data_IF_111663281449
#
_entry.id   IF_111663281449
#
_cell.length_a   1.000
_cell.length_b   1.000
_cell.length_c   1.000
_cell.angle_alpha   90.00
_cell.angle_beta   90.00
_cell.angle_gamma   90.00
#
_symmetry.space_group_name_H-M   'P 1'
#
loop_
_entity.id
_entity.type
_entity.pdbx_description
1 polymer ?
#
# COMPACT_ATOMS: atom_id res chain seq x y z
N UNK A 1 -52.59 -4.95 -7.48
CA UNK A 1 -51.58 -5.43 -8.38
C UNK A 1 -50.32 -4.57 -7.92
N UNK A 2 -49.56 -5.61 -7.35
CA UNK A 2 -47.70 -5.35 -7.10
C UNK A 2 -47.46 -5.81 -8.32
N UNK A 3 -46.29 -4.73 -8.43
CA UNK A 3 -45.11 -5.08 -9.70
C UNK A 3 -44.15 -6.22 -8.77
N UNK A 4 -43.69 -7.05 -9.53
CA UNK A 4 -42.52 -8.09 -9.11
C UNK A 4 -41.26 -6.70 -9.26
N UNK A 5 -40.42 -7.20 -7.78
CA UNK A 5 -38.98 -6.90 -7.35
C UNK A 5 -38.23 -7.69 -8.50
N UNK A 6 -37.12 -6.90 -9.16
CA UNK A 6 -36.45 -7.20 -9.82
C UNK A 6 -35.16 -7.95 -9.38
N UNK A 7 -35.12 -9.62 -9.60
CA UNK A 7 -33.90 -10.06 -8.96
C UNK A 7 -32.53 -9.49 -9.09
N UNK A 8 -31.23 -9.04 -8.13
CA UNK A 8 -29.82 -8.42 -8.19
C UNK A 8 -29.39 -10.06 -8.86
N UNK A 9 -28.19 -9.47 -9.65
CA UNK A 9 -27.56 -10.38 -10.27
C UNK A 9 -26.74 -11.38 -9.76
N UNK A 10 -26.88 -12.21 -9.85
CA UNK A 10 -26.03 -13.70 -8.85
C UNK A 10 -24.78 -12.84 -8.81
N UNK A 11 -23.68 -13.08 -7.68
CA UNK A 11 -22.51 -13.51 -7.56
C UNK A 11 -21.56 -13.77 -8.41
N UNK A 12 -20.68 -13.51 -8.73
CA UNK A 12 -19.86 -14.98 -9.52
C UNK A 12 -19.09 -15.77 -8.56
N UNK A 13 -19.82 -17.24 -8.12
CA UNK A 13 -19.05 -18.11 -7.52
C UNK A 13 -17.88 -18.50 -8.00
N UNK A 14 -17.10 -18.61 -7.12
CA UNK A 14 -15.75 -19.24 -7.06
C UNK A 14 -15.91 -21.00 -7.44
N UNK A 15 -15.94 -21.54 -8.32
CA UNK A 15 -15.83 -22.40 -8.45
C UNK A 15 -15.00 -23.56 -7.74
N UNK A 16 -15.41 -23.92 -6.65
CA UNK A 16 -14.54 -24.75 -5.90
C UNK A 16 -13.83 -25.68 -6.38
N UNK A 17 -13.18 -26.04 -6.91
CA UNK A 17 -12.17 -27.12 -7.36
C UNK A 17 -11.22 -27.34 -5.87
N UNK A 18 -11.43 -28.75 -5.38
CA UNK A 18 -11.19 -29.17 -4.92
C UNK A 18 -9.53 -28.92 -4.49
N UNK A 19 -8.87 -28.41 -3.13
CA UNK A 19 -7.55 -27.64 -3.22
C UNK A 19 -6.53 -29.15 -3.84
N UNK A 20 -5.08 -28.81 -4.35
CA UNK A 20 -4.45 -29.87 -5.16
C UNK A 20 -4.17 -30.11 -4.26
N UNK A 21 -4.28 -31.70 -4.21
CA UNK A 21 -3.68 -32.63 -2.57
C UNK A 21 -2.02 -32.69 -3.02
N UNK A 22 -1.46 -32.77 -3.99
CA UNK A 22 -0.54 -32.18 -4.37
C UNK A 22 0.50 -30.98 -5.00
N UNK A 23 1.26 -30.66 -4.62
CA UNK A 23 1.69 -29.30 -5.50
C UNK A 23 2.53 -30.00 -6.50
N UNK A 24 1.45 -30.22 -7.71
CA UNK A 24 1.90 -30.57 -9.29
C UNK A 24 3.07 -29.56 -9.62
N UNK A 25 4.09 -30.05 -10.25
CA UNK A 25 5.19 -29.26 -10.48
C UNK A 25 4.13 -28.67 -11.69
N UNK A 26 3.93 -27.60 -11.87
CA UNK A 26 3.22 -26.91 -12.74
C UNK A 26 4.41 -26.68 -14.35
N UNK A 27 3.96 -27.01 -15.11
CA UNK A 27 4.52 -27.00 -16.53
C UNK A 27 4.42 -25.25 -16.81
N UNK A 28 6.05 -24.75 -16.24
CA UNK A 28 5.94 -23.09 -16.30
C UNK A 28 6.37 -22.74 -17.65
N UNK A 29 6.46 -21.87 -18.04
CA UNK A 29 6.01 -21.89 -20.14
C UNK A 29 7.45 -20.79 -19.71
N UNK A 30 8.51 -20.33 -20.62
CA UNK A 30 9.71 -19.42 -20.48
C UNK A 30 9.61 -18.11 -19.94
N UNK A 31 9.75 -17.30 -19.38
CA UNK A 31 9.86 -16.30 -18.69
C UNK A 31 10.31 -15.80 -17.03
N UNK A 32 9.76 -14.00 -17.22
CA UNK A 32 10.41 -14.00 -15.83
C UNK A 32 9.09 -13.49 -14.87
N UNK A 33 9.43 -14.47 -14.17
CA UNK A 33 8.01 -14.61 -12.90
C UNK A 33 8.71 -13.76 -11.65
N UNK A 34 7.69 -12.77 -11.17
CA UNK A 34 8.19 -11.59 -10.43
C UNK A 34 7.37 -12.56 -8.84
N UNK A 35 7.88 -12.71 -8.35
CA UNK A 35 7.32 -14.18 -7.14
C UNK A 35 7.46 -13.61 -5.77
N UNK A 36 6.38 -13.15 -5.14
CA UNK A 36 6.25 -12.08 -3.71
C UNK A 36 6.60 -13.66 -2.69
N UNK A 37 7.09 -13.92 -2.00
CA UNK A 37 7.62 -14.02 -0.69
C UNK A 37 7.26 -13.69 0.81
N UNK A 38 6.70 -14.53 1.97
CA UNK A 38 6.01 -14.48 2.81
C UNK A 38 6.67 -12.69 3.62
N UNK A 39 6.31 -11.69 4.28
CA UNK A 39 6.83 -10.88 4.87
C UNK A 39 7.30 -11.38 6.60
N UNK A 40 6.99 -12.53 6.99
CA UNK A 40 7.14 -12.92 8.46
C UNK A 40 6.49 -14.38 8.56
N UNK A 41 5.49 -14.89 8.55
CA UNK A 41 5.21 -16.26 8.60
C UNK A 41 5.46 -17.08 7.29
N UNK A 42 6.02 -17.77 7.30
CA UNK A 42 6.10 -18.50 6.12
C UNK A 42 4.78 -19.46 5.23
N UNK A 43 4.02 -19.55 5.96
CA UNK A 43 2.58 -20.15 5.88
C UNK A 43 1.87 -19.30 4.94
N UNK A 44 2.74 -17.74 5.08
CA UNK A 44 1.64 -16.88 3.63
C UNK A 44 1.95 -16.97 2.47
N UNK A 45 2.81 -18.12 1.94
CA UNK A 45 3.58 -18.13 0.48
C UNK A 45 1.82 -18.73 0.22
N UNK A 46 1.99 -18.46 -1.60
CA UNK A 46 0.84 -19.09 -1.47
C UNK A 46 1.74 -20.27 -2.53
N UNK A 47 0.28 -21.13 -2.72
CA UNK A 47 0.51 -22.67 -3.48
C UNK A 47 1.30 -22.17 -5.16
N UNK A 48 0.58 -20.96 -5.69
CA UNK A 48 1.48 -20.29 -7.09
C UNK A 48 2.86 -20.54 -6.77
N UNK A 49 3.22 -19.52 -5.81
CA UNK A 49 4.87 -19.06 -5.37
C UNK A 49 5.58 -20.58 -5.43
N UNK A 50 4.83 -21.65 -4.80
CA UNK A 50 5.83 -22.76 -4.69
C UNK A 50 5.74 -24.01 -5.73
N UNK A 51 5.10 -23.44 -6.68
CA UNK A 51 4.87 -24.16 -8.23
C UNK A 51 6.22 -23.59 -8.76
N UNK A 52 5.72 -22.04 -9.06
CA UNK A 52 7.14 -21.03 -9.74
C UNK A 52 8.35 -21.61 -9.22
N UNK A 53 8.61 -20.97 -7.83
CA UNK A 53 10.09 -21.43 -6.96
C UNK A 53 10.71 -22.73 -7.58
N UNK A 54 9.60 -24.08 -7.25
CA UNK A 54 10.13 -25.09 -7.75
C UNK A 54 10.58 -25.83 -9.47
N UNK A 55 9.32 -25.11 -9.93
CA UNK A 55 9.33 -25.12 -11.64
C UNK A 55 10.38 -24.27 -12.63
N UNK A 56 11.02 -22.99 -11.69
CA UNK A 56 11.79 -22.44 -12.64
C UNK A 56 13.35 -22.84 -12.65
N UNK A 57 13.93 -22.43 -13.07
CA UNK A 57 15.35 -23.13 -14.09
C UNK A 57 16.27 -22.03 -12.48
N UNK A 58 15.84 -21.14 -12.19
CA UNK A 58 16.75 -20.12 -11.74
C UNK A 58 15.96 -18.61 -10.62
N UNK A 59 16.65 -19.18 -9.81
CA UNK A 59 16.12 -17.94 -9.13
C UNK A 59 16.96 -16.66 -8.83
N UNK A 60 16.84 -15.76 -9.10
CA UNK A 60 17.12 -14.22 -8.87
C UNK A 60 16.64 -13.75 -7.58
N UNK A 61 17.81 -13.47 -6.32
CA UNK A 61 17.16 -13.17 -5.26
C UNK A 61 18.02 -11.51 -4.55
N UNK A 62 17.34 -10.96 -4.53
CA UNK A 62 18.00 -10.17 -3.18
C UNK A 62 18.93 -10.51 -2.49
N UNK A 63 18.76 -11.46 -1.30
CA UNK A 63 19.71 -12.06 -0.79
C UNK A 63 19.79 -13.56 -0.67
N UNK A 64 20.56 -14.02 -1.48
CA UNK A 64 20.67 -15.85 -1.92
C UNK A 64 20.58 -16.16 -0.24
N UNK A 65 21.01 -15.86 0.73
CA UNK A 65 21.12 -16.88 1.75
C UNK A 65 19.68 -16.79 2.54
N UNK A 66 18.87 -15.68 2.34
CA UNK A 66 17.47 -15.41 2.94
C UNK A 66 16.15 -16.09 2.19
N UNK A 67 17.25 -16.25 0.73
CA UNK A 67 16.26 -17.56 -0.66
C UNK A 67 16.31 -18.61 0.01
N UNK A 68 17.31 -18.64 0.00
CA UNK A 68 17.99 -20.37 0.37
C UNK A 68 17.32 -20.91 1.69
N UNK A 69 17.34 -20.36 2.96
CA UNK A 69 16.64 -20.20 4.46
C UNK A 69 15.05 -20.60 3.76
N UNK A 70 14.26 -19.79 3.24
CA UNK A 70 12.83 -19.94 2.91
C UNK A 70 12.61 -20.92 2.14
N UNK A 71 13.61 -21.55 1.03
CA UNK A 71 13.32 -22.54 0.17
C UNK A 71 13.52 -24.15 1.10
N UNK A 72 14.55 -24.15 1.65
CA UNK A 72 14.81 -25.07 2.87
C UNK A 72 13.84 -25.71 3.47
N UNK A 73 13.11 -24.52 4.34
CA UNK A 73 11.67 -24.17 4.91
C UNK A 73 10.75 -25.25 4.29
N UNK A 74 10.54 -25.09 3.06
CA UNK A 74 9.88 -25.85 2.15
C UNK A 74 10.32 -27.35 1.37
N UNK A 75 11.27 -27.59 1.68
CA UNK A 75 11.98 -29.03 1.65
C UNK A 75 12.50 -29.13 0.22
N UNK A 76 13.09 -27.63 -0.42
CA UNK A 76 13.77 -28.21 -1.67
C UNK A 76 14.39 -26.49 -1.74
N UNK A 77 15.74 -27.23 -2.89
CA UNK A 77 16.79 -26.34 -2.95
C UNK A 77 16.92 -26.54 -4.71
N UNK A 78 17.20 -24.86 -4.89
CA UNK A 78 17.46 -24.60 -6.50
C UNK A 78 18.35 -23.64 -6.49
N UNK A 79 18.72 -23.40 -7.45
CA UNK A 79 20.35 -22.56 -8.14
C UNK A 79 19.27 -20.81 -7.77
N UNK A 80 20.46 -20.68 -7.13
CA UNK A 80 20.48 -18.66 -6.70
C UNK A 80 21.66 -17.82 -7.68
N UNK A 81 20.94 -16.58 -7.96
CA UNK A 81 21.68 -15.58 -8.50
C UNK A 81 21.26 -14.32 -7.63
N UNK A 82 22.52 -13.84 -6.86
CA UNK A 82 22.10 -12.74 -6.43
C UNK A 82 21.89 -11.47 -7.25
N UNK A 83 20.69 -10.74 -7.42
CA UNK A 83 20.28 -9.88 -8.10
C UNK A 83 19.48 -8.65 -7.28
N UNK A 84 20.35 -7.80 -6.83
CA UNK A 84 19.85 -6.20 -5.77
C UNK A 84 21.11 -5.19 -6.71
N UNK A 85 20.49 -3.80 -5.92
CA UNK A 85 21.15 -2.33 -6.80
C UNK A 85 22.53 -2.06 -6.45
N UNK A 86 23.21 -3.03 -6.07
CA UNK A 86 24.57 -3.00 -6.14
C UNK A 86 25.20 -3.98 -7.80
N UNK A 87 24.60 -4.97 -7.78
CA UNK A 87 25.16 -5.74 -8.93
C UNK A 87 24.18 -6.07 -9.70
N UNK A 88 22.87 -5.39 -9.81
CA UNK A 88 21.94 -5.36 -11.09
C UNK A 88 22.39 -5.37 -12.42
N UNK A 89 23.44 -4.38 -12.56
CA UNK A 89 23.87 -3.65 -13.75
C UNK A 89 25.06 -4.81 -14.41
N UNK A 90 25.46 -5.76 -13.99
CA UNK A 90 26.27 -6.68 -14.67
C UNK A 90 25.60 -7.94 -14.24
N UNK A 91 24.93 -8.32 -13.30
CA UNK A 91 23.94 -9.26 -13.59
C UNK A 91 22.38 -9.14 -14.89
N UNK A 92 21.49 -7.83 -14.97
CA UNK A 92 20.84 -7.49 -15.89
C UNK A 92 21.06 -8.38 -17.38
N UNK A 93 22.11 -8.17 -18.01
CA UNK A 93 22.62 -9.01 -19.34
C UNK A 93 22.41 -10.13 -19.45
N UNK A 94 22.96 -10.75 -18.08
CA UNK A 94 23.15 -12.36 -18.24
C UNK A 94 21.37 -12.94 -17.88
N UNK A 95 20.78 -12.41 -17.17
CA UNK A 95 19.50 -12.66 -17.08
C UNK A 95 18.72 -12.65 -18.25
N UNK A 96 18.89 -11.29 -18.83
CA UNK A 96 17.99 -11.53 -20.59
C UNK A 96 18.39 -12.29 -21.12
N UNK A 97 19.67 -12.90 -20.97
CA UNK A 97 20.31 -13.69 -22.12
C UNK A 97 19.88 -15.25 -22.39
N UNK A 98 20.04 -15.44 -20.74
CA UNK A 98 18.81 -16.42 -20.21
C UNK A 98 17.42 -16.94 -20.75
N UNK A 99 16.67 -15.49 -20.25
CA UNK A 99 15.12 -15.52 -20.84
C UNK A 99 14.99 -15.21 -22.12
N UNK A 100 16.50 -14.88 -23.13
CA UNK A 100 16.00 -15.24 -24.55
C UNK A 100 16.02 -16.00 -24.98
N UNK A 101 17.42 -17.29 -24.37
CA UNK A 101 17.32 -18.57 -24.57
C UNK A 101 16.16 -19.66 -23.42
N UNK A 102 15.21 -19.07 -23.32
CA UNK A 102 13.73 -20.23 -23.11
C UNK A 102 13.79 -20.17 -21.59
N UNK A 103 14.98 -19.76 -20.83
CA UNK A 103 14.89 -20.08 -19.36
C UNK A 103 13.53 -19.54 -18.42
N UNK A 104 13.22 -19.80 -17.51
CA UNK A 104 11.75 -19.49 -16.50
C UNK A 104 12.69 -19.01 -15.40
N UNK A 105 12.88 -18.02 -15.26
CA UNK A 105 13.72 -17.42 -14.24
C UNK A 105 12.69 -16.71 -12.88
N UNK A 106 12.76 -16.83 -11.51
CA UNK A 106 11.65 -16.09 -10.72
C UNK A 106 12.53 -15.13 -10.05
N UNK A 107 12.11 -14.04 -9.97
CA UNK A 107 12.57 -12.71 -9.81
C UNK A 107 11.89 -12.54 -8.06
N UNK A 108 12.69 -12.36 -6.74
CA UNK A 108 12.47 -12.58 -5.34
C UNK A 108 12.71 -11.62 -4.12
N UNK A 109 12.37 -10.92 -3.56
CA UNK A 109 12.94 -10.36 -2.41
C UNK A 109 12.98 -10.56 -1.25
N UNK A 110 13.81 -10.07 -0.39
CA UNK A 110 14.13 -11.04 0.78
C UNK A 110 12.63 -11.40 1.34
N UNK A 111 11.60 -10.02 1.69
CA UNK A 111 10.14 -10.40 1.61
C UNK A 111 9.19 -9.26 0.71
N UNK A 112 8.11 -10.35 1.03
CA UNK A 112 6.76 -9.56 0.22
C UNK A 112 6.89 -9.39 -1.08
N UNK A 113 6.43 -8.22 -1.60
CA UNK A 113 6.34 -8.29 -3.42
C UNK A 113 7.46 -7.71 -3.93
N UNK A 114 8.37 -7.97 -4.90
CA UNK A 114 9.47 -7.56 -5.38
C UNK A 114 9.09 -6.57 -6.16
N UNK A 115 10.09 -5.62 -6.73
CA UNK A 115 9.72 -4.12 -7.13
C UNK A 115 9.12 -3.00 -5.73
N UNK A 116 8.76 -3.71 -5.11
CA UNK A 116 8.05 -2.43 -4.40
C UNK A 116 9.14 -2.24 -3.25
N UNK A 117 9.65 -1.13 -2.87
CA UNK A 117 11.09 -0.61 -2.47
C UNK A 117 12.10 -1.48 -2.45
N UNK A 118 11.97 -2.95 -3.18
CA UNK A 118 13.28 -3.79 -3.64
C UNK A 118 13.32 -3.76 -4.92
N UNK A 119 14.87 -4.31 -5.52
CA UNK A 119 15.49 -4.21 -6.67
C UNK A 119 14.75 -5.28 -7.19
N UNK A 120 15.02 -5.07 -9.10
CA UNK A 120 13.96 -5.41 -9.94
C UNK A 120 13.33 -4.88 -10.61
N UNK A 121 12.96 -3.51 -11.18
CA UNK A 121 12.26 -2.66 -11.81
C UNK A 121 13.16 -2.73 -12.61
N UNK A 122 14.13 -2.64 -13.18
CA UNK A 122 15.47 -2.30 -13.99
C UNK A 122 15.46 -3.58 -15.02
N UNK A 123 15.17 -4.97 -13.92
CA UNK A 123 15.13 -6.41 -14.82
C UNK A 123 13.94 -6.45 -15.26
N UNK A 124 12.77 -6.20 -14.47
CA UNK A 124 11.70 -6.00 -15.80
C UNK A 124 11.27 -5.56 -16.75
N UNK A 125 11.62 -3.89 -16.45
CA UNK A 125 11.38 -3.34 -17.68
C UNK A 125 12.21 -3.61 -18.83
N UNK A 126 13.86 -4.00 -18.61
CA UNK A 126 14.55 -4.66 -19.64
C UNK A 126 13.49 -5.63 -20.57
N UNK A 127 13.61 -6.88 -19.99
CA UNK A 127 12.69 -7.57 -20.75
C UNK A 127 11.48 -7.33 -20.72
N UNK A 128 10.66 -6.84 -20.33
CA UNK A 128 9.53 -6.19 -21.15
C UNK A 128 9.66 -5.57 -22.35
N UNK A 129 10.68 -4.56 -22.32
CA UNK A 129 11.41 -3.86 -23.65
C UNK A 129 12.25 -4.88 -24.94
N UNK A 130 12.01 -5.94 -24.86
CA UNK A 130 12.27 -6.91 -25.31
C UNK A 130 11.41 -8.00 -25.58
N UNK A 131 10.11 -7.60 -25.75
CA UNK A 131 9.04 -8.72 -25.67
C UNK A 131 8.68 -9.91 -24.87
N UNK A 132 10.33 -10.03 -23.75
CA UNK A 132 10.20 -11.25 -23.00
C UNK A 132 9.05 -11.32 -22.31
N UNK A 133 8.46 -12.76 -22.22
CA UNK A 133 7.08 -12.82 -21.20
C UNK A 133 7.41 -12.92 -19.64
N UNK A 134 6.74 -11.42 -18.92
CA UNK A 134 7.01 -11.21 -17.80
C UNK A 134 5.24 -11.62 -16.85
N UNK A 135 5.31 -12.63 -15.73
CA UNK A 135 4.38 -12.94 -14.88
C UNK A 135 4.21 -12.85 -13.42
N UNK A 136 3.38 -11.74 -13.19
CA UNK A 136 3.12 -11.67 -12.01
C UNK A 136 2.72 -12.71 -11.19
N UNK A 137 3.50 -13.13 -10.13
CA UNK A 137 3.13 -14.18 -8.51
C UNK A 137 2.38 -13.56 -7.33
N UNK A 138 1.20 -12.98 -7.23
CA UNK A 138 0.59 -12.26 -6.33
C UNK A 138 1.25 -12.90 -4.93
N UNK A 139 0.91 -12.51 -3.71
CA UNK A 139 1.15 -12.55 -2.37
C UNK A 139 1.42 -11.52 -1.46
N UNK A 140 2.10 -11.93 -0.32
CA UNK A 140 2.40 -11.23 0.89
C UNK A 140 3.09 -9.34 0.50
N UNK A 141 2.55 -8.56 1.28
CA UNK A 141 2.80 -7.53 1.10
C UNK A 141 2.60 -6.84 2.31
N UNK A 142 3.72 -6.02 3.30
CA UNK A 142 3.30 -5.29 4.02
C UNK A 142 2.75 -3.99 4.16
N UNK A 143 2.68 -3.51 3.23
CA UNK A 143 1.90 -2.38 3.34
C UNK A 143 0.44 -2.32 2.84
N UNK A 144 -0.29 -3.58 2.37
CA UNK A 144 -1.33 -4.09 2.21
C UNK A 144 -1.71 -4.75 3.50
N UNK A 145 -0.65 -5.39 4.00
CA UNK A 145 -1.08 -6.19 5.47
C UNK A 145 -1.44 -4.89 6.55
N UNK A 146 -0.70 -3.83 6.56
CA UNK A 146 -0.72 -2.70 7.36
C UNK A 146 -1.96 -1.93 7.46
N UNK A 147 -2.18 -1.33 5.97
CA UNK A 147 -3.69 -0.87 5.58
C UNK A 147 -4.56 -2.06 5.84
N UNK A 148 -4.67 -2.85 5.52
CA UNK A 148 -5.90 -3.81 6.30
C UNK A 148 -6.02 -3.66 7.87
N UNK A 149 -4.86 -3.37 8.40
CA UNK A 149 -5.31 -3.40 10.04
C UNK A 149 -5.03 -2.27 10.72
N UNK A 150 -4.93 -0.97 9.56
CA UNK A 150 -5.17 0.17 10.12
C UNK A 150 -6.59 0.83 10.79
N UNK A 151 -7.45 0.51 10.31
CA UNK A 151 -8.70 0.80 10.23
C UNK A 151 -8.81 2.68 9.65
N UNK A 152 -7.74 2.88 8.94
CA UNK A 152 -7.82 3.92 8.26
C UNK A 152 -8.51 3.84 6.79
N UNK A 153 -9.05 5.06 6.32
CA UNK A 153 -9.64 4.80 4.81
C UNK A 153 -8.74 4.30 3.62
N UNK A 154 -9.12 3.24 2.97
CA UNK A 154 -8.46 2.38 2.25
C UNK A 154 -8.90 2.35 0.59
N UNK A 155 -9.75 2.73 0.45
CA UNK A 155 -10.31 3.74 -1.13
C UNK A 155 -9.41 4.18 -1.79
N UNK A 156 -8.33 5.28 -1.33
CA UNK A 156 -7.51 5.89 -1.46
C UNK A 156 -6.19 5.51 -0.83
N UNK A 157 -5.13 5.02 -0.84
CA UNK A 157 -3.81 5.64 -0.71
C UNK A 157 -2.28 5.60 -1.55
N UNK A 158 -1.75 6.41 -0.73
CA UNK A 158 -0.23 6.64 -1.84
C UNK A 158 0.88 5.91 -0.57
N UNK A 159 1.46 4.93 -1.02
CA UNK A 159 2.59 4.25 -0.75
C UNK A 159 3.75 5.37 -1.53
N UNK A 160 4.61 5.91 0.14
CA UNK A 160 5.52 6.73 -0.63
C UNK A 160 6.80 5.86 -0.27
N UNK A 161 6.78 4.49 0.07
CA UNK A 161 8.26 4.07 0.42
C UNK A 161 8.99 4.63 1.78
N UNK A 162 10.16 4.42 1.64
CA UNK A 162 11.11 4.97 2.79
C UNK A 162 11.41 6.57 2.62
N UNK A 163 11.25 7.36 3.12
CA UNK A 163 11.37 8.92 3.76
C UNK A 163 12.83 8.89 3.77
N UNK A 164 13.25 10.14 3.41
CA UNK A 164 15.01 10.58 3.40
C UNK A 164 15.43 10.19 4.41
N UNK A 165 17.08 10.17 4.84
CA UNK A 165 17.24 10.17 6.11
C UNK A 165 17.56 11.35 6.50
N UNK A 166 17.76 12.08 5.89
CA UNK A 166 18.17 13.73 6.78
C UNK A 166 16.71 14.30 7.23
N UNK A 167 16.90 14.72 8.21
CA UNK A 167 15.71 15.51 8.29
C UNK A 167 14.93 16.58 7.64
N UNK A 168 16.00 17.81 7.14
CA UNK A 168 15.47 18.39 5.87
C UNK A 168 15.15 17.78 4.84
N UNK A 169 15.43 17.10 4.19
CA UNK A 169 15.07 16.50 3.13
C UNK A 169 13.77 15.37 3.39
N UNK A 170 13.84 14.97 4.36
CA UNK A 170 12.44 14.56 4.71
C UNK A 170 11.04 14.93 5.02
N UNK A 171 11.27 16.62 5.63
CA UNK A 171 10.54 17.21 6.00
C UNK A 171 9.92 17.65 4.31
N UNK A 172 10.76 17.80 3.62
CA UNK A 172 10.55 18.07 2.25
C UNK A 172 9.68 17.61 1.35
N UNK A 173 9.94 16.16 1.60
CA UNK A 173 9.16 14.78 0.87
C UNK A 173 7.62 15.00 1.57
N UNK A 174 7.58 14.90 2.96
CA UNK A 174 6.89 15.10 3.65
C UNK A 174 5.64 16.36 2.92
N UNK A 175 6.42 17.27 2.95
CA UNK A 175 5.95 18.84 2.09
C UNK A 175 4.77 18.83 1.27
N UNK A 176 5.59 17.97 0.23
CA UNK A 176 4.99 17.50 -0.92
C UNK A 176 4.01 16.33 -1.05
N UNK A 177 3.39 15.55 0.25
CA UNK A 177 2.30 14.84 0.57
C UNK A 177 1.37 15.44 1.36
N UNK A 178 1.84 16.57 1.65
CA UNK A 178 0.79 16.82 2.96
C UNK A 178 -0.74 17.75 2.76
N UNK A 179 -0.90 17.71 1.03
CA UNK A 179 -1.99 18.12 0.61
C UNK A 179 -3.23 17.16 0.08
N UNK A 180 -2.13 15.57 -0.45
CA UNK A 180 -2.77 14.02 -1.00
C UNK A 180 -3.94 13.56 -0.17
N UNK A 181 -5.01 13.46 -0.40
CA UNK A 181 -6.58 13.51 -0.13
C UNK A 181 -6.33 11.67 0.04
N UNK A 182 -5.78 11.16 0.39
CA UNK A 182 -5.37 9.39 0.87
C UNK A 182 -4.81 9.37 1.99
N UNK A 183 -5.33 8.11 2.69
CA UNK A 183 -3.61 7.42 3.46
C UNK A 183 -2.61 6.85 2.62
N UNK A 184 -1.56 7.84 3.53
CA UNK A 184 -0.25 7.77 3.04
C UNK A 184 0.28 6.45 3.98
N UNK A 185 0.87 5.62 3.44
CA UNK A 185 2.28 4.26 3.56
C UNK A 185 3.39 4.74 3.61
N UNK A 186 4.26 4.32 4.36
CA UNK A 186 5.69 4.00 4.42
C UNK A 186 6.18 3.21 5.38
N UNK A 187 7.41 2.41 4.43
CA UNK A 187 8.21 1.63 5.26
C UNK A 187 9.22 2.80 6.50
N UNK A 188 9.88 2.21 7.36
CA UNK A 188 10.39 3.06 8.57
C UNK A 188 11.24 1.81 9.09
N UNK A 189 12.39 2.09 9.80
CA UNK A 189 13.41 1.45 10.68
C UNK A 189 13.16 2.41 12.35
N UNK A 190 13.10 1.13 12.78
CA UNK A 190 13.39 1.52 14.82
C UNK A 190 13.47 2.46 14.86
N UNK A 191 15.31 2.90 14.36
CA UNK A 191 16.72 3.58 14.72
C UNK A 191 15.78 4.69 14.39
N UNK A 192 15.08 5.02 13.49
CA UNK A 192 14.50 6.10 12.80
C UNK A 192 13.31 6.90 12.96
N UNK A 193 12.00 5.83 13.96
CA UNK A 193 10.94 6.23 14.02
C UNK A 193 10.34 7.41 14.31
N UNK A 194 11.53 7.24 15.83
CA UNK A 194 11.12 8.44 17.00
C UNK A 194 11.17 10.27 16.02
N UNK A 195 11.95 10.27 15.35
CA UNK A 195 12.84 11.56 14.41
C UNK A 195 11.45 11.19 13.49
N UNK A 196 11.26 10.50 12.71
CA UNK A 196 10.57 10.56 11.40
C UNK A 196 9.06 10.78 12.06
N UNK A 197 8.37 10.99 13.00
CA UNK A 197 6.68 11.34 13.88
C UNK A 197 7.22 12.26 14.30
N UNK A 198 8.30 13.35 14.74
CA UNK A 198 8.12 14.27 15.33
C UNK A 198 8.16 14.95 13.95
N UNK A 199 8.82 14.90 12.99
CA UNK A 199 8.89 15.74 11.44
C UNK A 199 7.40 15.80 10.57
N UNK A 200 6.51 14.02 10.80
CA UNK A 200 5.53 14.41 10.39
C UNK A 200 4.36 14.93 11.18
N UNK A 201 4.62 14.94 12.25
CA UNK A 201 3.75 15.88 13.57
C UNK A 201 4.01 17.30 12.94
N UNK A 202 5.18 17.82 13.24
CA UNK A 202 5.41 19.20 12.26
C UNK A 202 4.96 19.73 10.86
N UNK A 203 4.93 18.66 10.40
CA UNK A 203 4.66 19.22 8.40
C UNK A 203 3.25 18.72 8.23
N UNK A 204 2.39 17.55 8.73
CA UNK A 204 1.43 17.02 8.38
C UNK A 204 0.28 17.29 9.41
N UNK A 205 0.75 17.71 10.75
CA UNK A 205 -0.38 18.04 11.92
C UNK A 205 -0.06 16.58 12.83
N UNK A 206 -0.57 17.17 14.23
CA UNK A 206 -0.73 15.75 15.08
C UNK A 206 -1.68 15.52 15.17
N UNK A 207 -2.86 16.01 14.64
CA UNK A 207 -4.35 15.25 14.71
C UNK A 207 -4.42 14.20 14.14
N UNK A 208 -3.54 13.68 12.96
CA UNK A 208 -4.26 13.05 11.81
C UNK A 208 -3.90 11.79 12.20
N UNK A 209 -4.96 10.66 12.46
CA UNK A 209 -5.10 9.77 12.72
C UNK A 209 -4.12 8.77 12.16
N UNK A 210 -3.11 7.68 12.86
CA UNK A 210 -2.18 7.42 12.14
C UNK A 210 -2.14 5.76 12.97
N UNK A 211 -1.00 5.34 12.23
CA UNK A 211 -1.26 3.81 12.76
C UNK A 211 0.80 3.12 12.79
N UNK A 212 1.33 2.81 13.46
CA UNK A 212 2.56 1.82 13.88
C UNK A 212 2.07 0.44 13.62
N UNK A 213 2.45 -0.08 12.66
CA UNK A 213 3.07 -1.30 12.31
C UNK A 213 3.74 -2.42 12.08
N UNK A 214 4.10 -2.80 13.79
CA UNK A 214 5.12 -3.62 13.48
C UNK A 214 5.63 -5.14 13.24
N UNK A 215 7.09 -5.62 12.73
CA UNK A 215 6.83 -6.76 12.81
C UNK A 215 5.47 -7.70 12.39
N UNK A 216 4.88 -7.19 10.95
CA UNK A 216 4.15 -7.71 10.79
C UNK A 216 3.76 -9.41 10.16
N UNK A 217 2.80 -10.06 10.75
CA UNK A 217 2.79 -11.77 10.45
C UNK A 217 3.50 -12.62 11.22
N UNK A 218 5.04 -11.89 12.49
CA UNK A 218 5.89 -12.44 12.92
C UNK A 218 5.83 -12.27 14.33
N UNK A 219 6.27 -12.82 15.25
CA UNK A 219 6.11 -13.80 16.55
C UNK A 219 5.52 -11.84 17.42
N UNK A 220 6.96 -11.19 17.59
CA UNK A 220 5.90 -10.04 18.01
C UNK A 220 5.66 -8.45 17.43
N UNK A 221 4.77 -9.43 16.31
CA UNK A 221 3.59 -8.28 15.61
C UNK A 221 2.75 -7.37 16.30
N UNK A 222 2.75 -5.60 16.40
CA UNK A 222 2.36 -4.61 17.31
C UNK A 222 1.63 -3.86 16.28
N UNK A 223 0.18 -3.58 16.80
CA UNK A 223 -0.53 -2.63 15.90
C UNK A 223 -0.82 -1.56 16.65
N UNK A 224 0.04 -0.23 16.77
CA UNK A 224 -0.43 1.10 17.60
C UNK A 224 -0.75 1.95 16.87
N UNK A 225 -2.51 2.24 17.24
CA UNK A 225 -3.25 2.84 16.11
C UNK A 225 -3.73 4.58 17.73
N UNK A 226 -3.09 5.56 17.00
CA UNK A 226 -3.36 6.99 18.02
C UNK A 226 -3.25 8.32 16.73
N UNK A 227 -3.48 9.27 17.12
CA UNK A 227 -3.09 10.51 16.47
C UNK A 227 -1.38 10.64 16.70
N UNK A 228 -1.17 11.38 15.39
CA UNK A 228 0.35 11.48 15.22
C UNK A 228 1.17 11.92 16.04
N UNK A 229 0.74 13.09 16.77
CA UNK A 229 0.91 13.67 18.30
C UNK A 229 0.98 12.51 19.50
N UNK A 230 0.21 11.66 19.46
CA UNK A 230 0.90 10.70 20.64
C UNK A 230 1.42 9.66 20.65
N UNK A 231 1.61 9.00 18.89
CA UNK A 231 2.91 8.07 18.72
C UNK A 231 4.01 8.95 18.81
N UNK A 232 3.94 10.37 18.00
CA UNK A 232 5.14 10.95 18.21
C UNK A 232 5.53 10.42 19.79
N UNK A 233 4.77 11.53 20.44
CA UNK A 233 4.94 11.42 22.58
C UNK A 233 5.14 10.05 22.78
N UNK A 234 4.84 9.06 22.79
CA UNK A 234 5.22 7.51 22.61
C UNK A 234 6.47 7.24 22.53
N UNK A 235 6.98 7.57 21.92
CA UNK A 235 7.86 6.87 20.62
C UNK A 235 9.04 8.02 21.15
N UNK A 236 9.20 9.07 21.66
CA UNK A 236 10.04 9.86 21.42
C UNK A 236 11.15 9.88 22.86
N UNK A 237 10.91 9.21 23.57
CA UNK A 237 11.56 8.92 24.82
C UNK A 237 11.77 7.00 24.94
N UNK A 238 10.86 6.30 23.79
CA UNK A 238 11.42 5.05 24.07
C UNK A 238 12.32 4.39 23.44
N UNK A 239 13.06 3.38 24.01
CA UNK A 239 14.59 2.60 23.30
C UNK A 239 13.28 2.50 21.44
N UNK A 240 14.47 2.58 20.43
CA UNK A 240 13.89 2.11 19.51
C UNK A 240 13.54 1.01 19.00
N UNK A 241 12.44 0.56 18.68
CA UNK A 241 11.64 -0.50 18.59
C UNK A 241 12.26 -1.26 17.93
N UNK A 242 12.78 -2.73 18.28
CA UNK A 242 13.41 -3.64 16.74
C UNK A 242 12.84 -4.15 16.09
N UNK A 243 13.04 -4.13 14.88
CA UNK A 243 12.30 -4.50 13.43
C UNK A 243 11.67 -3.84 12.35
N UNK A 244 11.01 -4.34 11.45
CA UNK A 244 10.46 -3.72 10.42
C UNK A 244 9.36 -2.63 10.80
N UNK A 245 9.04 -1.77 10.09
CA UNK A 245 7.62 -0.45 10.70
C UNK A 245 7.50 -0.55 9.22
N UNK A 246 5.57 -0.73 9.20
CA UNK A 246 4.99 -0.09 8.16
C UNK A 246 3.76 0.67 8.95
N UNK A 247 4.56 2.45 8.62
CA UNK A 247 3.73 3.55 9.05
C UNK A 247 2.65 3.94 8.13
N UNK A 248 1.46 4.53 9.09
CA UNK A 248 0.37 4.86 7.79
C UNK A 248 -0.39 5.89 8.29
N UNK A 249 -0.40 7.15 8.09
CA UNK A 249 -1.01 8.28 8.50
C UNK A 249 -2.22 8.71 7.53
N UNK A 250 -3.44 8.67 8.04
CA UNK A 250 -4.50 9.29 7.70
C UNK A 250 -4.65 10.63 6.34
N UNK A 251 -5.43 10.35 5.62
CA UNK A 251 -4.89 12.00 4.47
C UNK A 251 -5.50 13.08 5.80
N UNK A 252 -5.11 14.27 5.05
CA UNK A 252 -5.76 15.69 5.71
C UNK A 252 -7.15 15.41 5.94
N UNK A 253 -7.21 15.99 7.54
CA UNK A 253 -8.83 15.87 7.86
C UNK A 253 -9.54 16.57 6.80
N UNK A 254 -10.48 16.10 5.90
CA UNK A 254 -11.32 16.63 4.82
C UNK A 254 -11.60 17.60 5.18
N UNK A 255 -11.70 18.68 5.28
CA UNK A 255 -12.38 19.99 6.04
C UNK A 255 -13.40 19.47 6.40
N UNK A 256 -13.63 19.27 7.94
CA UNK A 256 -14.54 19.09 8.50
C UNK A 256 -15.68 19.82 8.01
N UNK A 257 -16.55 19.60 7.33
CA UNK A 257 -17.42 21.01 6.44
C UNK A 257 -17.96 21.32 8.49
N UNK A 258 -16.98 23.12 8.39
CA UNK A 258 -17.64 23.69 9.28
C UNK A 258 -19.10 24.36 9.00
N UNK A 259 -19.58 22.99 9.40
CA UNK A 259 -21.18 23.26 9.23
C UNK A 259 -21.39 25.05 9.75
N UNK A 260 -20.96 25.10 10.80
CA UNK A 260 -21.29 26.57 11.20
C UNK A 260 -20.93 27.59 9.97
N UNK A 261 -19.58 27.39 9.84
CA UNK A 261 -19.38 28.43 8.39
C UNK A 261 -20.14 28.30 6.88
N UNK A 262 -20.46 27.03 7.03
CA UNK A 262 -20.71 26.85 5.86
C UNK A 262 -22.62 27.39 6.23
N UNK A 263 -22.88 27.07 7.30
CA UNK A 263 -24.47 27.76 7.83
C UNK A 263 -24.44 29.10 7.82
N UNK A 264 -23.37 29.86 8.31
CA UNK A 264 -23.24 31.31 7.79
C UNK A 264 -22.83 31.98 6.82
N UNK A 265 -22.43 31.07 6.10
CA UNK A 265 -22.30 31.69 4.34
C UNK A 265 -23.76 31.58 3.47
N UNK A 266 -24.23 30.45 3.81
CA UNK A 266 -25.76 30.43 2.99
C UNK A 266 -26.75 31.09 4.06
N UNK A 267 -26.13 31.82 5.14
CA UNK A 267 -27.58 32.98 5.80
C UNK A 267 -26.68 34.03 5.05
N UNK A 268 -25.78 34.30 4.65
CA UNK A 268 -24.88 35.57 3.85
C UNK A 268 -25.63 35.62 2.70
N UNK A 269 -25.92 34.15 1.85
CA UNK A 269 -25.86 34.19 0.63
C UNK A 269 -27.34 34.21 -0.14
N UNK A 270 -28.35 33.41 1.11
CA UNK A 270 -29.67 33.02 -0.11
C UNK A 270 -30.43 34.25 -0.03
N UNK A 271 -30.29 35.41 0.74
CA UNK A 271 -31.53 36.56 0.30
C UNK A 271 -30.72 36.97 -1.05
N UNK A 272 -29.62 36.92 -1.46
CA UNK A 272 -29.42 37.68 -3.41
C UNK A 272 -29.57 36.54 -3.95
N UNK A 273 -29.91 35.44 -3.44
CA UNK A 273 -29.29 34.25 -5.00
C UNK A 273 -29.95 33.04 -4.70
N UNK A 274 -30.55 32.26 -5.90
CA UNK A 274 -31.40 31.16 -5.45
C UNK A 274 -30.58 29.61 -4.70
N UNK A 275 -31.13 29.25 -4.23
CA UNK A 275 -30.73 28.24 -3.30
C UNK A 275 -29.53 27.18 -4.01
N UNK A 276 -29.83 26.71 -5.77
CA UNK A 276 -29.28 25.96 -6.35
C UNK A 276 -28.06 27.32 -6.23
N UNK A 277 -28.10 27.97 -6.74
CA UNK A 277 -26.81 29.14 -7.04
C UNK A 277 -25.99 29.07 -5.67
N UNK A 278 -26.33 29.72 -4.65
CA UNK A 278 -25.51 29.68 -3.66
C UNK A 278 -25.04 28.32 -3.09
N UNK A 279 -25.65 26.93 -3.43
CA UNK A 279 -25.29 25.88 -2.94
C UNK A 279 -24.02 25.33 -3.98
N UNK A 280 -23.98 26.24 -5.50
CA UNK A 280 -22.65 25.68 -6.19
C UNK A 280 -21.50 26.23 -5.88
N UNK A 281 -22.10 27.43 -5.69
CA UNK A 281 -20.80 28.71 -5.43
C UNK A 281 -19.96 28.10 -4.12
N UNK A 282 -20.54 27.64 -2.88
CA UNK A 282 -19.98 27.55 -1.72
C UNK A 282 -19.74 26.19 -1.48
N UNK A 283 -20.12 25.29 -2.50
CA UNK A 283 -19.61 23.99 -2.58
C UNK A 283 -18.41 23.84 -3.66
N UNK A 284 -18.07 24.63 -4.11
CA UNK A 284 -16.65 24.66 -4.98
C UNK A 284 -16.05 25.66 -3.91
N UNK A 285 -16.21 26.57 -3.65
CA UNK A 285 -15.31 27.68 -2.29
C UNK A 285 -15.31 27.18 -1.23
N UNK A 286 -15.72 26.31 -0.92
CA UNK A 286 -15.35 25.28 0.43
C UNK A 286 -15.35 24.18 0.29
N UNK A 287 -15.02 23.47 -1.08
CA UNK A 287 -14.54 22.28 -1.74
C UNK A 287 -15.42 21.10 -0.59
N UNK A 288 -16.96 21.61 -0.56
CA UNK A 288 -17.75 20.52 -0.08
C UNK A 288 -18.30 19.75 -1.10
N UNK A 289 -18.74 18.62 -0.80
CA UNK A 289 -19.86 17.53 -1.66
C UNK A 289 -20.71 18.26 -1.90
N UNK A 290 -21.43 18.91 -2.88
CA UNK A 290 -22.66 19.70 -3.61
C UNK A 290 -24.30 18.78 -2.92
N UNK A 291 -24.14 17.65 -3.06
CA UNK A 291 -25.23 17.21 -1.96
C UNK A 291 -25.62 17.69 -0.45
N UNK A 292 -24.23 17.61 -0.03
CA UNK A 292 -24.33 18.62 1.58
C UNK A 292 -24.51 19.78 1.45
N UNK A 293 -24.20 20.43 1.19
CA UNK A 293 -24.45 22.08 1.22
C UNK A 293 -25.83 22.73 0.48
N UNK A 294 -26.18 21.56 -0.91
CA UNK A 294 -27.84 21.67 -1.33
C UNK A 294 -28.47 21.44 -0.17
N UNK A 295 -28.42 20.21 0.90
CA UNK A 295 -29.57 20.08 1.78
C UNK A 295 -29.04 20.74 2.59
N UNK A 296 -28.21 21.85 3.09
CA UNK A 296 -27.96 22.65 4.08
C UNK A 296 -28.88 23.61 3.40
N UNK A 297 -28.67 23.98 2.47
CA UNK A 297 -29.01 25.62 1.74
C UNK A 297 -30.91 25.36 1.78
N UNK A 298 -31.60 23.89 1.53
CA UNK A 298 -32.75 24.23 1.85
C UNK A 298 -33.34 23.92 3.14
N UNK A 299 -32.46 23.41 4.01
CA UNK A 299 -33.01 23.38 5.23
C UNK A 299 -32.79 24.52 6.17
N UNK A 300 -31.97 25.64 5.40
CA UNK A 300 -31.93 26.93 6.05
C UNK A 300 -32.97 28.05 5.52
N UNK A 301 -33.08 27.73 4.56
CA UNK A 301 -34.59 28.41 3.44
C UNK A 301 -35.64 28.42 3.50
N UNK A 302 -35.85 26.89 4.38
CA UNK A 302 -37.33 26.33 4.59
C UNK A 302 -37.85 27.45 6.26
N UNK A 303 -36.70 27.55 6.93
CA UNK A 303 -36.27 28.43 8.10
C UNK A 303 -36.50 29.83 8.33
N UNK A 304 -36.75 29.97 6.67
CA UNK A 304 -36.32 31.39 6.45
C UNK A 304 -37.98 31.99 6.34
N UNK A 305 -38.61 31.41 5.74
CA UNK A 305 -40.02 31.72 4.84
C UNK A 305 -41.06 31.06 5.63
N UNK A 306 -40.64 30.42 7.29
CA UNK A 306 -41.30 29.94 8.98
C UNK A 306 -41.60 31.52 9.55
#
# INVERSE_FOLDING_TARGET
MGKPMTASPQGKSFRQSPPPSRVEKAELGPGLYLTATPIGHARDITLRALDVLQGCDLIAAEDTRVTAKLLAIYGFAKPLTPYNDHNGERERPRLLAKLRAGARIALVSDAGTPLVSDPGFKLARAALAEDLPVHAVPGASAMLTGLMLSALPSDRFLFAGFLPPKGGERRTALEALKAVPATLIFYETGPRLAATLADMVAVLGGARASVVARELTKLHEEVRRASLAELAAHYADAEPPKGEITLLVGGPAGKTADLEQLDRLLDQALPFMPVRAAADLLADALSLPRKLVYGHALARKDRQDD
#
